data_IF_084683163099
#
_entry.id   IF_084683163099
#
_cell.length_a   1.000
_cell.length_b   1.000
_cell.length_c   1.000
_cell.angle_alpha   90.00
_cell.angle_beta   90.00
_cell.angle_gamma   90.00
#
_symmetry.space_group_name_H-M   'P 1'
#
loop_
_entity.id
_entity.type
_entity.pdbx_description
1 polymer ?
#
# COMPACT_ATOMS: atom_id res chain seq x y z
N UNK A 1 11.81 -12.39 -4.46
CA UNK A 1 10.46 -11.84 -4.19
C UNK A 1 9.10 -12.29 -4.77
N UNK A 2 8.08 -12.67 -4.32
CA UNK A 2 6.87 -13.13 -5.14
C UNK A 2 6.23 -11.98 -5.66
N UNK A 3 5.71 -11.49 -6.43
CA UNK A 3 5.03 -10.23 -6.98
C UNK A 3 3.57 -10.09 -6.29
N UNK A 4 2.95 -10.97 -5.60
CA UNK A 4 1.54 -10.91 -4.60
C UNK A 4 1.46 -11.88 -4.09
N UNK A 5 1.14 -11.32 -2.43
CA UNK A 5 1.09 -12.54 -1.50
C UNK A 5 -0.02 -12.26 -0.59
N UNK A 6 -1.01 -12.85 -0.72
CA UNK A 6 -2.25 -12.87 0.64
C UNK A 6 -1.99 -14.32 1.45
N UNK A 7 -2.28 -13.34 2.89
CA UNK A 7 -1.73 -14.02 4.03
C UNK A 7 -2.53 -14.51 5.04
N UNK A 8 -3.08 -15.45 5.58
CA UNK A 8 -3.98 -15.46 6.04
C UNK A 8 -3.79 -15.92 7.43
N UNK A 9 -4.51 -15.53 8.41
CA UNK A 9 -3.96 -15.73 9.78
C UNK A 9 -4.69 -17.57 10.08
N UNK A 10 -3.83 -18.96 10.45
CA UNK A 10 -4.35 -19.92 10.60
C UNK A 10 -4.16 -21.29 9.61
N UNK A 11 -3.99 -20.52 8.27
CA UNK A 11 -3.57 -21.02 6.89
C UNK A 11 -2.87 -20.03 6.09
N UNK A 12 -1.36 -20.55 5.92
CA UNK A 12 -0.69 -19.49 4.83
C UNK A 12 -0.61 -20.12 3.84
N UNK A 13 -1.74 -19.26 3.07
CA UNK A 13 -1.91 -19.25 1.68
C UNK A 13 -1.03 -18.00 0.72
N UNK A 14 0.21 -18.64 0.29
CA UNK A 14 1.08 -17.59 -0.54
C UNK A 14 0.34 -17.64 -2.03
N UNK A 15 0.12 -16.41 -2.31
CA UNK A 15 -0.51 -16.35 -3.69
C UNK A 15 0.51 -15.60 -4.70
N UNK A 16 0.99 -16.80 -4.98
CA UNK A 16 2.18 -15.88 -6.45
C UNK A 16 2.30 -15.92 -7.81
N UNK A 17 2.78 -15.37 -8.67
CA UNK A 17 2.34 -15.16 -10.53
C UNK A 17 1.72 -16.09 -10.91
N UNK A 18 2.63 -17.60 -10.53
CA UNK A 18 2.42 -19.14 -11.19
C UNK A 18 0.86 -19.07 -10.75
N UNK A 19 0.90 -19.33 -9.35
CA UNK A 19 -0.79 -19.65 -8.86
C UNK A 19 -1.66 -18.48 -9.52
N UNK A 20 -1.70 -16.97 -9.81
CA UNK A 20 -2.60 -16.52 -10.36
C UNK A 20 -2.68 -16.91 -11.76
N UNK A 21 -1.75 -17.14 -12.44
CA UNK A 21 -1.72 -17.74 -13.77
C UNK A 21 -2.28 -18.60 -13.70
N UNK A 22 -2.38 -20.17 -13.03
CA UNK A 22 -3.04 -21.47 -13.29
C UNK A 22 -4.49 -20.88 -12.91
N UNK A 23 -4.82 -20.00 -11.53
CA UNK A 23 -6.18 -20.42 -11.01
C UNK A 23 -6.76 -19.65 -11.73
N UNK A 24 -6.46 -18.62 -12.37
CA UNK A 24 -7.63 -17.18 -12.72
C UNK A 24 -7.17 -17.08 -14.24
N UNK A 25 -6.23 -17.89 -14.87
CA UNK A 25 -5.89 -17.73 -16.42
C UNK A 25 -5.50 -15.91 -16.91
N UNK A 26 -4.75 -15.72 -16.06
CA UNK A 26 -3.72 -14.40 -16.16
C UNK A 26 -3.13 -14.64 -17.35
N UNK A 27 -2.85 -14.19 -18.27
CA UNK A 27 -1.52 -14.14 -19.01
C UNK A 27 -0.43 -13.45 -18.74
N UNK A 28 0.27 -13.96 -18.76
CA UNK A 28 1.43 -13.52 -17.58
C UNK A 28 2.49 -13.19 -18.51
N UNK A 29 2.82 -12.74 -19.71
CA UNK A 29 3.41 -12.92 -20.80
C UNK A 29 3.25 -10.96 -21.15
N UNK A 30 2.51 -10.45 -20.85
CA UNK A 30 1.69 -9.08 -20.25
C UNK A 30 1.87 -8.53 -19.15
N UNK A 31 2.40 -8.99 -18.01
CA UNK A 31 2.53 -8.67 -16.69
C UNK A 31 3.49 -8.55 -16.32
N UNK A 32 4.28 -7.79 -16.38
CA UNK A 32 5.58 -7.34 -15.59
C UNK A 32 5.31 -7.51 -14.24
N UNK A 33 6.16 -8.58 -13.28
CA UNK A 33 5.90 -8.46 -11.71
C UNK A 33 5.04 -6.70 -11.33
N UNK A 34 5.30 -6.12 -11.98
CA UNK A 34 4.95 -4.56 -11.01
C UNK A 34 3.86 -4.40 -11.64
N UNK A 35 3.20 -5.01 -12.26
CA UNK A 35 1.87 -4.98 -12.95
C UNK A 35 0.61 -5.85 -12.34
N UNK A 36 0.87 -5.94 -11.57
CA UNK A 36 -0.59 -6.88 -10.77
C UNK A 36 -1.53 -6.51 -9.75
N UNK A 37 -1.44 -5.64 -9.48
CA UNK A 37 -2.13 -4.59 -8.59
C UNK A 37 -3.75 -4.89 -8.57
N UNK A 38 -3.81 -4.87 -9.89
CA UNK A 38 -5.59 -4.76 -10.32
C UNK A 38 -5.87 -6.17 -9.94
N UNK A 39 -5.41 -7.31 -10.06
CA UNK A 39 -4.85 -8.68 -9.66
C UNK A 39 -5.10 -8.95 -8.56
N UNK A 40 -4.19 -8.16 -7.92
CA UNK A 40 -4.24 -8.45 -6.22
C UNK A 40 -5.77 -8.00 -5.66
N UNK A 41 -6.20 -7.11 -6.10
CA UNK A 41 -7.17 -6.37 -5.62
C UNK A 41 -8.62 -7.32 -6.13
N UNK A 42 -8.49 -7.93 -7.26
CA UNK A 42 -9.54 -8.81 -8.15
C UNK A 42 -9.50 -10.02 -7.17
N UNK A 43 -8.86 -10.50 -6.32
CA UNK A 43 -8.44 -11.95 -5.82
C UNK A 43 -8.78 -11.30 -4.21
N UNK A 44 -8.53 -10.29 -3.25
CA UNK A 44 -8.66 -9.84 -2.72
C UNK A 44 -10.56 -10.09 -1.86
N UNK A 45 -11.00 -8.98 -3.56
CA UNK A 45 -12.87 -8.62 -3.55
C UNK A 45 -12.78 -10.17 -3.31
N UNK A 46 -12.63 -11.48 -3.67
CA UNK A 46 -12.99 -12.72 -3.67
C UNK A 46 -12.80 -13.56 -2.34
N UNK A 47 -12.11 -12.89 -1.61
CA UNK A 47 -11.93 -13.47 -0.20
C UNK A 47 -12.02 -13.02 0.61
N UNK A 48 -12.39 -11.86 0.63
CA UNK A 48 -12.07 -10.92 2.30
C UNK A 48 -13.41 -11.17 2.67
N UNK A 49 -14.49 -12.06 1.89
CA UNK A 49 -15.96 -11.38 3.30
C UNK A 49 -15.46 -13.40 3.78
N UNK A 50 -14.94 -14.21 3.38
CA UNK A 50 -14.57 -15.82 3.58
C UNK A 50 -13.22 -15.36 4.70
N UNK A 51 -12.65 -14.60 5.14
CA UNK A 51 -11.70 -14.37 5.92
C UNK A 51 -11.43 -13.49 7.08
N UNK A 52 -11.34 -13.21 8.15
CA UNK A 52 -11.40 -12.62 8.83
C UNK A 52 -10.33 -11.47 9.09
N UNK A 53 -9.57 -11.75 8.55
CA UNK A 53 -8.07 -10.94 8.45
C UNK A 53 -7.61 -11.69 6.84
N UNK A 54 -7.46 -10.38 6.11
CA UNK A 54 -6.50 -10.51 4.91
C UNK A 54 -5.10 -9.78 4.64
N UNK A 55 -4.10 -10.08 4.14
CA UNK A 55 -3.02 -9.27 4.26
C UNK A 55 -2.76 -9.08 2.76
N UNK A 56 -2.15 -7.93 2.01
CA UNK A 56 -1.88 -7.95 0.55
C UNK A 56 -1.02 -7.09 0.26
N UNK A 57 0.12 -7.24 -0.26
CA UNK A 57 1.46 -6.98 -0.77
C UNK A 57 1.22 -6.48 -2.06
N UNK A 58 1.40 -5.50 -2.42
CA UNK A 58 1.08 -4.69 -3.81
C UNK A 58 2.59 -4.88 -4.31
N UNK A 59 2.87 -4.99 -5.56
CA UNK A 59 4.08 -4.47 -6.47
C UNK A 59 4.27 -3.60 -7.49
N UNK A 60 3.35 -2.65 -7.80
CA UNK A 60 3.15 -1.82 -9.06
C UNK A 60 4.41 -0.58 -8.63
N UNK A 61 4.33 -0.67 -7.76
CA UNK A 61 5.33 0.71 -7.18
C UNK A 61 6.63 0.39 -6.40
N UNK A 62 7.06 -1.12 -7.00
CA UNK A 62 8.52 -1.70 -6.73
C UNK A 62 9.31 -1.40 -7.59
N UNK A 63 10.92 -1.43 -7.47
CA UNK A 63 11.69 -1.08 -8.64
C UNK A 63 12.02 -2.67 -9.03
N UNK A 64 12.33 -2.30 -10.47
CA UNK A 64 12.24 -1.50 -11.64
C UNK A 64 10.83 -0.84 -11.82
N UNK A 65 11.13 0.65 -11.98
CA UNK A 65 9.58 1.22 -12.10
C UNK A 65 9.49 0.75 -13.75
N UNK A 66 8.32 -0.70 -14.04
CA UNK A 66 8.13 -0.93 -15.73
C UNK A 66 6.88 0.03 -15.61
N UNK A 67 6.47 0.48 -16.59
CA UNK A 67 5.04 1.06 -16.90
C UNK A 67 4.56 -0.19 -17.76
N UNK A 68 3.51 -0.40 -17.65
CA UNK A 68 2.95 -1.27 -18.92
C UNK A 68 1.41 -0.86 -19.28
N UNK A 69 1.36 -1.19 -20.24
CA UNK A 69 -0.09 -0.76 -21.19
C UNK A 69 -0.98 -0.74 -21.00
N UNK A 70 -1.29 -0.93 -19.83
CA UNK A 70 -2.69 -0.87 -18.70
C UNK A 70 -2.16 0.40 -17.94
N UNK A 71 -1.43 0.90 -17.55
CA UNK A 71 -0.81 1.76 -16.94
C UNK A 71 -1.89 3.41 -17.41
N UNK A 72 -2.85 4.02 -16.74
CA UNK A 72 -3.10 5.08 -17.77
C UNK A 72 -2.43 6.17 -17.83
N UNK A 73 -2.86 6.57 -18.75
CA UNK A 73 -1.74 7.80 -19.07
C UNK A 73 -1.77 8.93 -18.13
N UNK A 74 -0.87 9.35 -17.39
CA UNK A 74 -0.36 10.51 -16.73
C UNK A 74 0.47 11.45 -17.58
N UNK A 75 -0.31 12.12 -17.82
CA UNK A 75 0.20 13.56 -18.63
C UNK A 75 1.97 14.34 -18.06
N UNK A 76 3.06 13.85 -18.19
CA UNK A 76 3.72 14.11 -17.64
C UNK A 76 4.72 15.20 -17.82
N UNK A 77 5.53 15.98 -18.06
CA UNK A 77 6.95 16.75 -18.59
C UNK A 77 7.54 15.97 -19.36
N UNK A 78 8.16 16.32 -20.73
CA UNK A 78 8.45 14.98 -21.71
C UNK A 78 10.21 15.69 -21.37
N UNK A 79 10.45 16.59 -20.24
CA UNK A 79 11.92 16.20 -20.09
C UNK A 79 12.14 15.92 -18.61
N UNK A 80 10.96 15.17 -18.46
CA UNK A 80 11.27 14.26 -17.09
C UNK A 80 11.95 12.86 -17.08
N UNK A 81 12.94 12.70 -16.27
CA UNK A 81 13.93 11.44 -16.20
C UNK A 81 13.11 10.18 -16.41
N UNK A 82 13.48 9.32 -17.39
CA UNK A 82 12.37 7.97 -17.70
C UNK A 82 12.05 7.47 -16.51
N UNK A 83 12.75 7.07 -15.11
CA UNK A 83 12.62 6.22 -13.82
C UNK A 83 11.85 7.04 -13.34
N UNK A 84 11.72 8.23 -13.32
CA UNK A 84 11.06 9.33 -12.15
C UNK A 84 9.46 9.16 -13.40
N UNK A 85 9.35 9.59 -14.66
CA UNK A 85 8.06 9.04 -15.34
C UNK A 85 7.60 8.10 -14.84
N UNK A 86 8.51 6.81 -15.12
CA UNK A 86 7.44 5.23 -14.81
C UNK A 86 7.44 5.24 -13.13
N UNK A 87 8.24 5.74 -12.39
CA UNK A 87 7.50 5.49 -10.79
C UNK A 87 6.19 6.72 -10.68
N UNK A 88 6.02 7.64 -11.32
CA UNK A 88 4.61 8.40 -11.25
C UNK A 88 3.75 7.54 -12.06
N UNK A 89 3.68 6.79 -13.16
CA UNK A 89 3.02 6.12 -13.31
C UNK A 89 2.47 5.30 -13.18
N UNK A 90 3.61 4.59 -12.51
CA UNK A 90 3.32 2.55 -10.71
C UNK A 90 2.25 3.61 -10.30
N UNK A 91 2.74 4.84 -9.65
CA UNK A 91 2.17 4.80 -8.80
C UNK A 91 0.68 5.41 -8.92
N UNK A 92 0.47 6.39 -10.38
CA UNK A 92 -0.82 6.71 -10.63
C UNK A 92 -1.15 5.14 -10.79
N UNK A 93 -0.93 4.54 -11.62
CA UNK A 93 -1.77 3.14 -11.27
C UNK A 93 -2.13 2.52 -9.91
N UNK A 94 -1.13 2.60 -9.16
CA UNK A 94 -1.89 1.37 -7.83
C UNK A 94 -2.89 2.37 -7.46
N UNK A 95 -2.99 3.72 -7.18
CA UNK A 95 -4.09 4.72 -6.80
C UNK A 95 -5.15 4.45 -7.20
N UNK A 96 -5.18 4.45 -8.59
CA UNK A 96 -6.35 3.57 -9.20
C UNK A 96 -6.58 2.34 -8.99
N UNK A 97 -5.99 1.65 -8.99
CA UNK A 97 -6.29 0.40 -8.26
C UNK A 97 -6.85 0.21 -6.46
N UNK A 98 -6.48 1.08 -5.69
CA UNK A 98 -7.05 1.19 -5.07
C UNK A 98 -8.28 2.01 -5.06
N UNK A 99 -8.26 3.02 -5.91
CA UNK A 99 -10.14 3.92 -6.06
C UNK A 99 -10.77 2.75 -6.25
N UNK A 100 -10.50 1.72 -6.99
CA UNK A 100 -11.76 0.83 -7.74
C UNK A 100 -12.16 0.03 -6.52
N UNK A 101 -11.09 -0.05 -5.43
CA UNK A 101 -11.25 -1.29 -4.53
C UNK A 101 -12.35 -0.14 -3.73
N UNK A 102 -11.63 0.79 -3.07
CA UNK A 102 -12.24 2.05 -1.60
C UNK A 102 -13.58 1.82 -2.73
N UNK A 103 -14.18 1.96 -3.41
CA UNK A 103 -15.28 2.34 -3.91
C UNK A 103 -16.58 1.23 -3.60
N UNK A 104 -16.23 0.41 -3.10
CA UNK A 104 -16.72 -0.86 -2.61
C UNK A 104 -17.05 -0.88 -1.47
N UNK A 105 -16.36 0.18 -0.52
CA UNK A 105 -16.42 0.09 1.09
C UNK A 105 -17.83 0.92 1.05
N UNK A 106 -18.07 1.42 0.38
CA UNK A 106 -19.60 2.31 0.05
C UNK A 106 -20.94 1.60 0.31
N UNK A 107 -20.74 0.41 -0.74
CA UNK A 107 -21.94 -0.49 -1.09
C UNK A 107 -21.64 -1.94 -0.59
N UNK A 108 -20.70 -2.46 -0.01
CA UNK A 108 -20.94 -3.60 0.43
C UNK A 108 -20.42 -4.21 1.77
N UNK A 109 -21.15 -4.47 2.55
CA UNK A 109 -21.65 -4.88 4.04
C UNK A 109 -20.58 -5.25 4.71
N UNK A 110 -19.69 -6.43 3.98
CA UNK A 110 -18.48 -6.67 4.81
C UNK A 110 -17.39 -5.46 4.58
N UNK A 111 -16.99 -4.89 3.43
CA UNK A 111 -16.15 -4.06 4.03
C UNK A 111 -16.25 -3.30 4.54
N UNK A 112 -17.72 -2.32 4.55
CA UNK A 112 -18.39 -1.49 5.49
C UNK A 112 -18.22 -2.02 7.16
N UNK A 113 -18.10 -2.98 7.26
CA UNK A 113 -17.66 -3.84 9.03
C UNK A 113 -15.83 -3.66 9.17
N UNK A 114 -14.89 -3.37 7.63
CA UNK A 114 -13.96 -4.04 7.86
C UNK A 114 -12.75 -2.83 8.37
N UNK A 115 -12.18 -3.12 9.07
CA UNK A 115 -10.98 -2.03 9.39
C UNK A 115 -9.98 -2.05 8.31
N UNK A 116 -9.24 -1.67 7.58
CA UNK A 116 -8.46 -1.39 6.26
C UNK A 116 -7.12 -0.43 6.24
N UNK A 117 -6.26 -1.53 6.84
CA UNK A 117 -5.24 -0.22 6.36
C UNK A 117 -3.89 -0.37 5.17
N UNK A 118 -3.60 0.70 4.90
CA UNK A 118 -2.58 0.77 4.13
C UNK A 118 -1.45 1.42 4.50
N UNK A 119 -0.55 0.43 3.96
CA UNK A 119 0.91 1.14 4.41
C UNK A 119 2.17 0.82 3.56
N UNK A 120 3.45 2.07 3.40
CA UNK A 120 3.94 2.11 2.93
C UNK A 120 4.86 1.19 3.73
N UNK A 121 6.17 0.11 3.16
CA UNK A 121 6.67 -0.77 3.45
C UNK A 121 8.24 -0.18 3.74
N UNK A 122 8.37 0.30 2.33
CA UNK A 122 9.69 1.54 2.50
C UNK A 122 9.56 1.96 1.88
N UNK A 123 11.02 3.32 1.65
CA UNK A 123 11.06 4.04 0.96
C UNK A 123 12.18 3.63 -0.54
N UNK A 124 12.11 4.12 -1.42
CA UNK A 124 13.23 3.85 -2.18
C UNK A 124 14.75 3.79 -2.17
N UNK A 125 14.88 2.54 -1.91
CA UNK A 125 16.35 2.47 -1.64
C UNK A 125 17.49 2.65 -2.74
N UNK A 126 16.83 2.65 -3.99
CA UNK A 126 18.62 3.25 -4.91
C UNK A 126 18.72 4.38 -4.95
N UNK A 127 20.01 4.95 -4.54
CA UNK A 127 20.57 5.82 -4.15
C UNK A 127 20.93 6.95 -5.40
N UNK A 128 21.06 6.21 -6.53
CA UNK A 128 21.17 7.27 -7.58
C UNK A 128 19.76 7.72 -8.07
N UNK A 129 18.53 7.18 -7.62
CA UNK A 129 16.96 7.15 -8.55
C UNK A 129 16.80 8.33 -7.46
N UNK A 130 17.02 8.61 -6.25
CA UNK A 130 16.89 9.46 -5.39
C UNK A 130 17.59 10.57 -5.68
N UNK A 131 18.70 10.70 -5.73
CA UNK A 131 19.60 11.41 -6.70
C UNK A 131 19.02 12.43 -7.94
N UNK A 132 18.41 11.47 -8.78
CA UNK A 132 17.95 11.76 -9.93
C UNK A 132 16.89 12.59 -9.58
N UNK A 133 15.55 12.07 -8.58
CA UNK A 133 14.46 12.81 -8.33
C UNK A 133 14.88 14.05 -7.74
N UNK A 134 16.03 14.05 -7.02
CA UNK A 134 16.62 14.99 -6.12
C UNK A 134 17.16 16.21 -6.84
N UNK A 135 17.93 16.22 -7.84
CA UNK A 135 18.14 16.85 -9.35
C UNK A 135 17.08 17.64 -9.77
N UNK A 136 16.31 17.02 -10.69
CA UNK A 136 15.08 16.96 -11.25
C UNK A 136 13.90 18.37 -10.53
N UNK A 137 14.20 17.36 -9.36
CA UNK A 137 12.61 18.83 -8.34
C UNK A 137 13.45 19.80 -7.74
N UNK A 138 14.84 20.01 -8.04
CA UNK A 138 15.65 21.13 -7.61
C UNK A 138 15.80 22.09 -8.90
N UNK A 139 15.97 21.63 -10.10
CA UNK A 139 15.80 22.45 -11.39
C UNK A 139 14.53 22.83 -11.56
N UNK A 140 13.56 22.11 -11.24
CA UNK A 140 12.00 22.42 -11.76
C UNK A 140 11.28 23.21 -10.80
N UNK A 141 12.46 23.23 -9.15
CA UNK A 141 11.59 24.22 -7.83
C UNK A 141 10.29 23.47 -7.33
N UNK A 142 10.70 22.08 -7.25
CA UNK A 142 9.96 21.42 -6.86
C UNK A 142 10.14 20.87 -5.24
N UNK A 143 9.48 20.72 -4.61
CA UNK A 143 9.88 20.10 -2.91
C UNK A 143 10.15 18.86 -3.07
N UNK A 144 11.26 18.11 -2.52
CA UNK A 144 12.09 17.02 -2.38
C UNK A 144 12.69 16.81 -1.27
N UNK A 145 12.92 16.08 -0.24
CA UNK A 145 13.87 15.47 1.02
C UNK A 145 14.12 14.33 0.23
N UNK A 146 15.60 14.25 -0.18
CA UNK A 146 16.16 13.49 -0.49
C UNK A 146 16.27 12.08 0.71
N UNK A 147 16.45 13.00 1.36
CA UNK A 147 17.16 12.14 2.79
C UNK A 147 15.90 11.83 3.78
N UNK A 148 14.56 11.81 3.65
CA UNK A 148 13.41 11.69 3.76
C UNK A 148 13.12 10.56 4.20
N UNK A 149 12.89 9.55 5.05
CA UNK A 149 12.25 8.02 5.11
C UNK A 149 11.03 7.68 5.36
N UNK A 150 10.23 9.13 4.74
CA UNK A 150 8.91 8.77 5.52
C UNK A 150 8.15 8.08 4.31
N UNK A 151 7.42 7.17 5.38
CA UNK A 151 6.04 6.32 4.48
C UNK A 151 4.73 6.61 5.34
N UNK A 152 3.74 6.21 4.29
CA UNK A 152 2.37 7.14 5.07
C UNK A 152 1.50 5.57 5.39
N UNK A 153 0.95 5.79 6.54
CA UNK A 153 0.12 4.85 7.21
C UNK A 153 -1.16 5.74 6.82
N UNK A 154 -2.11 4.68 6.26
CA UNK A 154 -3.52 5.61 6.43
C UNK A 154 -4.38 4.30 6.51
N UNK A 155 -5.55 4.36 7.57
CA UNK A 155 -6.33 3.93 8.34
C UNK A 155 -7.79 4.39 7.95
N UNK A 156 -8.79 3.33 7.63
CA UNK A 156 -9.86 3.44 7.81
C UNK A 156 -10.47 1.99 8.60
N UNK A 157 -11.61 2.90 9.45
CA UNK A 157 -12.09 1.74 10.25
C UNK A 157 -13.72 2.20 10.48
N UNK A 158 -14.65 1.62 10.81
CA UNK A 158 -16.27 1.70 10.98
C UNK A 158 -16.37 2.09 12.53
N UNK A 159 -15.13 2.22 13.42
CA UNK A 159 -15.08 2.29 14.54
C UNK A 159 -14.81 3.43 15.07
N UNK A 160 -14.13 4.66 13.72
CA UNK A 160 -13.99 6.11 13.85
C UNK A 160 -14.70 6.67 13.51
N UNK A 161 -15.30 7.40 14.36
CA UNK A 161 -16.14 8.65 13.75
C UNK A 161 -16.17 9.93 13.25
N UNK A 162 -14.51 10.27 13.57
CA UNK A 162 -14.20 11.33 12.45
C UNK A 162 -12.47 11.08 12.48
N UNK A 163 -12.18 11.89 11.47
CA UNK A 163 -11.01 11.93 10.99
C UNK A 163 -9.68 12.57 12.37
N UNK A 164 -8.96 11.75 12.33
CA UNK A 164 -7.64 11.52 12.91
C UNK A 164 -6.13 12.11 11.74
N UNK A 165 -5.74 12.95 12.55
CA UNK A 165 -4.32 13.54 11.75
C UNK A 165 -3.46 13.29 12.75
N UNK A 166 -2.31 12.13 12.90
CA UNK A 166 -1.23 12.57 13.31
C UNK A 166 -0.17 12.48 12.51
N UNK A 167 0.69 13.93 13.20
CA UNK A 167 1.73 14.82 12.10
C UNK A 167 3.15 14.71 13.06
N UNK A 168 2.78 13.57 14.00
CA UNK A 168 4.38 13.23 14.74
C UNK A 168 4.99 12.21 14.22
N UNK A 169 6.33 12.19 14.21
CA UNK A 169 6.93 11.01 13.81
C UNK A 169 6.44 9.38 14.16
N UNK A 170 6.10 8.92 12.93
CA UNK A 170 5.54 7.49 14.01
C UNK A 170 6.59 6.59 13.33
N UNK A 171 6.44 4.84 13.64
CA UNK A 171 7.07 4.30 12.77
C UNK A 171 6.23 3.07 12.77
N UNK A 172 6.51 1.98 11.42
CA UNK A 172 5.21 0.92 11.02
C UNK A 172 5.18 0.23 12.35
N UNK A 173 6.16 0.21 13.14
CA UNK A 173 5.29 -0.88 14.61
C UNK A 173 4.45 -0.18 15.52
N UNK A 174 4.34 0.77 15.05
CA UNK A 174 2.98 1.44 15.44
C UNK A 174 1.57 0.99 15.03
N UNK A 175 1.65 0.42 13.92
CA UNK A 175 0.73 0.26 13.03
C UNK A 175 0.08 -1.08 13.73
N UNK A 176 0.42 -2.12 14.16
CA UNK A 176 -0.09 -3.21 15.05
C UNK A 176 -0.77 -3.00 15.84
N UNK A 177 -0.24 -2.22 17.11
CA UNK A 177 -1.07 -1.82 17.96
C UNK A 177 -2.38 -1.25 17.82
N UNK A 178 -2.02 -0.26 17.19
CA UNK A 178 -3.53 0.44 16.86
C UNK A 178 -4.32 0.04 15.67
N UNK A 179 -4.30 -1.07 14.90
CA UNK A 179 -5.20 -1.82 14.29
C UNK A 179 -5.72 -2.73 15.52
N UNK A 180 -4.77 -2.92 16.55
CA UNK A 180 -5.85 -3.79 17.38
C UNK A 180 -6.82 -3.13 18.26
N UNK A 181 -6.48 -1.67 18.69
CA UNK A 181 -7.19 -0.84 19.21
C UNK A 181 -8.42 -0.90 18.07
N UNK A 182 -8.34 -0.63 17.07
CA UNK A 182 -9.38 -0.40 15.67
C UNK A 182 -10.33 -1.37 15.49
N UNK A 183 -10.24 -2.59 15.92
CA UNK A 183 -10.53 -4.24 15.71
C UNK A 183 -11.25 -4.57 17.16
N UNK A 184 -10.90 -3.39 18.29
CA UNK A 184 -11.63 -3.73 19.34
C UNK A 184 -11.19 -4.50 20.01
N UNK A 185 -9.87 -4.59 19.99
CA UNK A 185 -8.77 -5.77 21.51
C UNK A 185 -8.04 -4.86 22.36
N UNK A 186 -9.05 -4.15 22.61
CA UNK A 186 -8.69 -3.36 23.33
C UNK A 186 -7.67 -3.64 25.11
N UNK A 187 -8.26 -4.94 25.55
CA UNK A 187 -7.72 -5.91 26.65
C UNK A 187 -6.39 -6.86 26.30
N UNK A 188 -6.05 -6.67 24.53
CA UNK A 188 -5.00 -7.51 24.51
C UNK A 188 -3.75 -6.53 24.62
N UNK A 189 -2.96 -7.43 25.65
CA UNK A 189 -1.63 -6.76 26.06
C UNK A 189 -0.44 -6.88 25.27
N UNK A 190 -0.25 -5.89 24.16
CA UNK A 190 0.79 -6.02 23.57
C UNK A 190 2.52 -6.14 24.06
N UNK A 191 2.93 -6.74 24.11
CA UNK A 191 3.93 -7.15 24.21
C UNK A 191 5.29 -6.94 22.95
N UNK A 192 5.09 -6.36 22.39
CA UNK A 192 5.66 -5.82 21.05
C UNK A 192 6.48 -4.31 21.52
N UNK A 193 7.14 -4.17 20.07
CA UNK A 193 7.51 -2.54 20.12
C UNK A 193 6.53 -1.62 19.39
N UNK A 194 6.22 -0.56 19.84
CA UNK A 194 5.06 0.29 19.13
C UNK A 194 4.21 0.65 20.12
N UNK A 195 3.36 1.98 20.08
CA UNK A 195 2.38 2.04 20.66
C UNK A 195 0.66 2.39 19.53
N UNK A 196 0.00 2.74 20.09
CA UNK A 196 -1.49 2.75 19.17
C UNK A 196 -1.34 4.33 19.45
N UNK A 197 -1.10 4.43 17.66
CA UNK A 197 -1.47 6.34 17.54
C UNK A 197 -2.47 6.91 17.80
N UNK A 198 -3.39 6.09 18.10
CA UNK A 198 -4.94 6.85 18.87
C UNK A 198 -4.68 7.07 20.41
N UNK A 199 -4.11 6.57 20.86
CA UNK A 199 -3.92 6.86 22.82
C UNK A 199 -2.98 7.88 22.67
N UNK A 200 -3.94 9.10 23.15
CA UNK A 200 -3.48 10.37 23.87
C UNK A 200 -2.35 10.79 24.90
N UNK A 201 -1.98 9.37 25.59
CA UNK A 201 -0.73 9.35 26.34
C UNK A 201 0.35 8.68 26.01
N UNK A 202 0.08 8.13 24.99
CA UNK A 202 1.41 7.76 24.13
C UNK A 202 1.94 8.54 23.49
N UNK A 203 1.27 9.23 23.28
CA UNK A 203 1.66 10.82 22.04
C UNK A 203 2.55 11.88 23.12
N UNK A 204 2.11 11.39 24.49
CA UNK A 204 3.06 12.93 25.23
C UNK A 204 3.85 12.59 25.53
N UNK A 205 4.96 11.33 25.65
CA UNK A 205 6.50 11.17 26.27
C UNK A 205 6.88 10.82 25.25
#
# INVERSE_FOLDING_TARGET
>A
YENAALVQPGDLSVWNQKYMSDSYHIDTNYLSPQSLDHVTFTILDSIYSLHPYCMAITMATHSPFVACSMMTKLDLPDNMPENMSNYLKCMHYSDSCWGVFLKKVNTDLVLQNTTICFMGDHIIFDPNMRNTFATYCAENQLDYDVNSAHTAIITYSPNIDKKYIVSETTYQMDAYPTILHLIGCEDYYWKGFGVNLLDSVARNN
#
